data_IF_991022171888
#
_entry.id   IF_991022171888
#
_cell.length_a   1.000
_cell.length_b   1.000
_cell.length_c   1.000
_cell.angle_alpha   90.00
_cell.angle_beta   90.00
_cell.angle_gamma   90.00
#
_symmetry.space_group_name_H-M   'P 1'
#
loop_
_entity.id
_entity.type
_entity.pdbx_description
1 polymer ?
#
# COMPACT_ATOMS: atom_id res chain seq x y z
N UNK A 1 11.89 -9.61 -76.95
CA UNK A 1 10.78 -8.91 -75.78
C UNK A 1 9.99 -9.56 -75.23
N UNK A 2 9.91 -8.72 -73.50
CA UNK A 2 10.00 -8.73 -72.71
C UNK A 2 11.12 -8.61 -71.64
N UNK A 3 11.89 -7.87 -71.13
CA UNK A 3 12.12 -7.58 -69.30
C UNK A 3 11.56 -7.58 -68.62
N UNK A 4 11.59 -8.84 -67.79
CA UNK A 4 10.84 -8.92 -66.28
C UNK A 4 11.68 -8.07 -65.00
N UNK A 5 11.09 -6.92 -65.06
CA UNK A 5 11.37 -5.94 -63.82
C UNK A 5 11.42 -6.86 -62.56
N UNK A 6 12.05 -7.28 -61.74
CA UNK A 6 11.64 -8.10 -60.41
C UNK A 6 11.54 -6.38 -59.34
N UNK A 7 10.98 -6.27 -58.73
CA UNK A 7 10.76 -5.31 -57.98
C UNK A 7 10.81 -6.22 -56.94
N UNK A 8 11.41 -5.76 -56.01
CA UNK A 8 11.88 -6.32 -54.76
C UNK A 8 11.06 -5.14 -53.87
N UNK A 9 10.04 -5.95 -52.59
CA UNK A 9 9.01 -5.06 -51.81
C UNK A 9 10.06 -5.35 -50.49
N UNK A 10 10.61 -4.79 -50.33
CA UNK A 10 11.09 -4.69 -48.69
C UNK A 10 10.36 -4.37 -47.83
N UNK A 11 9.66 -5.08 -47.06
CA UNK A 11 9.00 -5.31 -45.66
C UNK A 11 9.28 -4.98 -44.58
N UNK A 12 9.60 -3.49 -44.41
CA UNK A 12 9.74 -3.10 -43.10
C UNK A 12 8.99 -3.58 -42.31
N UNK A 13 9.18 -4.98 -41.34
CA UNK A 13 8.69 -4.99 -39.75
C UNK A 13 9.22 -4.33 -38.91
N UNK A 14 8.46 -3.25 -38.62
CA UNK A 14 8.49 -2.56 -37.41
C UNK A 14 8.18 -3.22 -36.46
N UNK A 15 9.24 -3.83 -35.20
CA UNK A 15 9.07 -4.45 -33.96
C UNK A 15 8.43 -3.25 -33.31
N UNK A 16 7.45 -3.81 -32.90
CA UNK A 16 6.81 -2.74 -31.79
C UNK A 16 7.05 -3.65 -30.97
N UNK A 17 8.00 -3.00 -29.81
CA UNK A 17 8.45 -2.99 -28.65
C UNK A 17 7.65 -3.14 -27.91
N UNK A 18 6.57 -4.36 -27.37
CA UNK A 18 5.50 -3.95 -26.21
C UNK A 18 6.51 -3.61 -25.19
N UNK A 19 6.82 -2.69 -24.56
CA UNK A 19 7.61 -2.17 -23.35
C UNK A 19 6.06 -3.12 -22.25
N UNK A 20 6.71 -3.71 -21.59
CA UNK A 20 5.89 -4.48 -20.34
C UNK A 20 5.53 -3.39 -19.41
N UNK A 21 4.50 -2.38 -19.74
CA UNK A 21 4.69 -1.46 -18.67
C UNK A 21 3.89 -1.78 -17.84
N UNK A 22 3.80 -2.35 -17.12
CA UNK A 22 3.34 -2.53 -15.78
C UNK A 22 2.12 -1.49 -15.24
N UNK A 23 1.50 -0.96 -15.48
CA UNK A 23 0.26 -0.26 -15.48
C UNK A 23 -0.05 -0.42 -13.53
N UNK A 24 0.15 1.07 -13.05
CA UNK A 24 -0.53 1.14 -11.83
C UNK A 24 -1.54 0.83 -11.68
N UNK A 25 -2.11 -0.04 -10.27
CA UNK A 25 -3.63 -0.77 -9.89
C UNK A 25 -4.63 -0.04 -10.12
N UNK A 26 -4.52 1.61 -9.88
CA UNK A 26 -5.60 2.87 -10.26
C UNK A 26 -5.06 3.59 -11.33
N UNK A 27 -6.04 3.78 -12.53
CA UNK A 27 -5.46 4.07 -13.90
C UNK A 27 -5.56 5.60 -13.28
N UNK A 28 -6.81 6.17 -12.41
CA UNK A 28 -6.71 7.32 -12.25
C UNK A 28 -6.32 7.83 -11.20
N UNK A 29 -5.08 7.42 -10.92
CA UNK A 29 -3.98 7.94 -9.56
C UNK A 29 -4.05 9.39 -9.54
N UNK A 30 -3.22 10.12 -8.80
CA UNK A 30 -2.88 11.24 -8.90
C UNK A 30 -1.77 11.19 -9.76
N UNK A 31 -1.06 12.55 -10.19
CA UNK A 31 -0.01 12.98 -11.43
C UNK A 31 1.14 12.65 -9.77
N UNK A 32 1.03 13.23 -8.51
CA UNK A 32 2.01 12.57 -7.58
C UNK A 32 2.55 11.13 -7.50
N UNK A 33 1.02 10.55 -7.04
CA UNK A 33 0.66 9.11 -7.05
C UNK A 33 1.73 8.45 -8.12
N UNK A 34 1.63 8.45 -9.39
CA UNK A 34 2.11 7.77 -10.88
C UNK A 34 3.58 8.36 -10.39
N UNK A 35 3.78 9.49 -10.39
CA UNK A 35 5.42 9.87 -10.60
C UNK A 35 6.13 9.16 -9.23
N UNK A 36 5.73 8.98 -8.46
CA UNK A 36 6.33 7.91 -7.19
C UNK A 36 6.42 6.47 -7.62
N UNK A 37 5.68 6.21 -8.15
CA UNK A 37 5.54 4.90 -9.21
C UNK A 37 7.06 4.39 -10.25
N UNK A 38 6.49 5.76 -10.85
CA UNK A 38 7.90 6.12 -12.08
C UNK A 38 8.76 6.12 -11.18
N UNK A 39 9.70 6.55 -10.31
CA UNK A 39 10.55 7.16 -9.83
C UNK A 39 10.95 5.74 -8.75
N UNK A 40 10.52 4.93 -8.01
CA UNK A 40 10.40 3.91 -7.98
C UNK A 40 11.16 2.63 -8.47
N UNK A 41 10.38 2.51 -9.67
CA UNK A 41 11.07 1.96 -10.60
C UNK A 41 12.15 2.08 -11.78
N UNK A 42 12.35 3.72 -11.32
CA UNK A 42 13.77 4.29 -12.02
C UNK A 42 14.68 3.92 -10.95
N UNK A 43 14.65 4.15 -10.08
CA UNK A 43 15.57 3.65 -8.53
C UNK A 43 16.36 2.12 -9.06
N UNK A 44 15.58 0.98 -9.46
CA UNK A 44 15.27 -0.12 -9.33
C UNK A 44 17.07 -0.96 -9.91
N UNK A 45 17.58 -1.55 -9.56
CA UNK A 45 19.78 -1.86 -9.45
C UNK A 45 20.16 -0.74 -9.38
N UNK A 46 19.72 0.78 -8.94
CA UNK A 46 20.45 2.12 -8.87
C UNK A 46 21.29 2.02 -7.33
N UNK A 47 20.32 1.73 -6.58
CA UNK A 47 20.03 1.61 -5.05
C UNK A 47 19.18 0.95 -4.62
N UNK A 48 19.05 1.30 -2.78
CA UNK A 48 18.26 0.91 -2.13
C UNK A 48 17.57 2.25 -1.00
N UNK A 49 16.18 2.38 -1.32
CA UNK A 49 15.56 3.01 -0.23
C UNK A 49 15.67 2.69 1.45
N UNK A 50 16.51 3.42 1.96
CA UNK A 50 16.38 2.93 3.40
C UNK A 50 15.41 3.37 4.26
N UNK A 51 14.51 2.11 4.76
CA UNK A 51 13.05 2.71 5.70
C UNK A 51 13.25 1.95 7.01
N UNK A 52 12.30 3.41 7.71
CA UNK A 52 12.09 2.93 8.84
C UNK A 52 10.30 3.10 9.69
N UNK A 53 10.52 2.11 10.25
CA UNK A 53 9.04 2.63 11.03
C UNK A 53 8.83 3.35 12.27
N UNK A 54 7.60 4.26 12.34
CA UNK A 54 7.72 5.35 13.08
C UNK A 54 8.23 6.20 13.19
N UNK A 55 9.43 6.81 12.33
CA UNK A 55 10.77 7.08 12.50
C UNK A 55 10.06 8.77 12.97
N UNK A 56 8.92 9.14 12.61
CA UNK A 56 8.66 10.56 12.61
C UNK A 56 7.49 10.24 14.02
N UNK A 57 7.74 9.54 14.71
CA UNK A 57 6.32 9.37 15.70
C UNK A 57 6.92 9.15 17.05
N UNK A 58 8.05 7.88 16.90
CA UNK A 58 8.69 7.51 18.10
C UNK A 58 10.56 6.92 18.25
N UNK A 59 11.21 6.61 19.26
CA UNK A 59 12.51 6.32 18.92
C UNK A 59 13.14 5.97 20.25
N UNK A 60 14.35 5.54 20.78
CA UNK A 60 15.02 5.42 21.77
C UNK A 60 15.11 7.18 22.63
N UNK A 61 14.26 6.34 23.92
CA UNK A 61 14.08 7.25 24.75
C UNK A 61 13.16 8.85 24.72
N UNK A 62 12.79 8.86 23.89
CA UNK A 62 11.33 9.41 23.28
C UNK A 62 10.11 9.79 22.08
N UNK A 63 9.53 10.02 22.74
CA UNK A 63 7.89 10.45 22.14
C UNK A 63 7.79 11.66 21.68
N UNK A 64 8.30 11.97 20.37
CA UNK A 64 7.88 13.41 20.38
C UNK A 64 7.82 13.94 18.82
N UNK A 65 7.40 14.66 18.05
CA UNK A 65 7.51 14.90 16.33
C UNK A 65 8.96 15.48 16.31
N UNK A 66 9.61 15.71 15.07
CA UNK A 66 10.48 15.92 14.59
C UNK A 66 11.74 15.38 14.65
N UNK A 67 11.80 14.28 15.88
CA UNK A 67 13.18 13.37 15.76
C UNK A 67 13.15 12.37 15.15
N UNK A 68 14.60 12.09 14.90
CA UNK A 68 14.88 10.76 13.86
C UNK A 68 16.11 9.74 14.71
N UNK A 69 15.86 8.90 14.85
CA UNK A 69 17.23 8.14 16.14
C UNK A 69 18.48 7.89 14.41
N UNK A 70 17.18 7.88 13.20
CA UNK A 70 17.94 7.28 11.79
C UNK A 70 19.36 8.85 11.46
N UNK A 71 17.88 9.85 11.86
CA UNK A 71 19.31 11.45 11.74
C UNK A 71 20.57 11.77 13.00
N UNK A 72 20.10 11.14 13.95
CA UNK A 72 21.02 11.24 15.02
C UNK A 72 22.36 10.13 14.98
N UNK A 73 21.87 9.37 14.35
CA UNK A 73 23.10 8.06 13.98
C UNK A 73 24.23 8.17 13.03
N UNK A 74 23.41 8.86 11.36
CA UNK A 74 23.83 8.78 9.98
C UNK A 74 23.73 10.39 9.49
N UNK A 75 23.08 11.11 10.30
CA UNK A 75 22.93 12.81 10.01
C UNK A 75 22.20 12.60 8.47
N UNK A 76 21.19 11.98 8.36
CA UNK A 76 20.24 11.88 7.20
C UNK A 76 18.94 10.82 7.81
N UNK A 77 18.23 11.61 6.96
CA UNK A 77 16.53 10.74 7.52
C UNK A 77 16.43 9.90 6.51
N UNK A 78 15.53 8.74 6.86
CA UNK A 78 15.34 7.37 5.91
C UNK A 78 14.43 7.55 4.62
N UNK A 79 14.69 7.12 3.81
CA UNK A 79 14.08 7.45 2.55
C UNK A 79 12.83 7.16 2.69
N UNK A 80 12.34 6.25 3.20
CA UNK A 80 11.12 5.48 3.52
C UNK A 80 10.56 5.68 5.17
N UNK A 81 9.46 6.01 5.37
CA UNK A 81 8.98 6.70 6.38
C UNK A 81 7.56 5.29 6.61
N UNK A 82 7.87 4.57 7.33
CA UNK A 82 6.65 3.62 7.70
C UNK A 82 5.36 3.59 8.82
N UNK A 83 4.38 3.12 8.69
CA UNK A 83 3.29 3.77 9.52
C UNK A 83 2.48 2.37 9.57
N UNK A 84 1.38 2.37 10.74
CA UNK A 84 0.38 1.50 10.32
C UNK A 84 -1.23 1.80 10.66
N UNK A 85 -2.34 1.47 10.00
CA UNK A 85 -3.10 1.71 10.08
C UNK A 85 -4.25 1.22 11.63
N UNK A 86 -3.46 0.07 12.15
CA UNK A 86 -3.90 -0.38 13.22
C UNK A 86 -4.58 0.82 14.15
N UNK A 87 -3.77 1.57 14.78
CA UNK A 87 -3.81 2.87 15.57
C UNK A 87 -5.03 3.63 15.27
N UNK A 88 -4.14 4.27 13.97
CA UNK A 88 -6.06 5.01 13.35
C UNK A 88 -7.37 3.96 13.03
N UNK A 89 -7.16 3.64 13.13
CA UNK A 89 -8.30 2.20 13.02
C UNK A 89 -9.49 2.28 14.58
N UNK A 90 -8.36 1.72 15.23
CA UNK A 90 -8.51 1.27 16.88
C UNK A 90 -8.84 2.65 17.77
N UNK A 91 -7.95 3.48 17.54
CA UNK A 91 -7.94 4.47 18.59
C UNK A 91 -8.55 6.11 17.60
N UNK A 92 -9.28 5.95 16.38
CA UNK A 92 -10.09 6.97 15.66
C UNK A 92 -9.58 8.18 16.42
N UNK A 93 -10.39 8.86 17.01
CA UNK A 93 -10.37 9.82 17.85
C UNK A 93 -9.35 10.83 18.37
N UNK A 94 -7.85 9.85 18.49
CA UNK A 94 -6.73 10.14 19.07
C UNK A 94 -5.46 10.44 17.99
N UNK A 95 -5.65 9.53 17.18
CA UNK A 95 -4.63 8.81 15.80
C UNK A 95 -5.03 9.28 14.79
N UNK A 96 -6.27 9.65 14.39
CA UNK A 96 -6.46 9.94 12.60
C UNK A 96 -5.72 11.39 12.62
N UNK A 97 -6.14 12.42 13.22
CA UNK A 97 -5.30 13.47 13.06
C UNK A 97 -3.90 14.10 13.19
N UNK A 98 -3.37 12.95 14.27
CA UNK A 98 -2.13 12.69 14.91
C UNK A 98 -0.98 12.39 13.40
N UNK A 99 -1.64 10.90 13.11
CA UNK A 99 -0.88 10.42 11.85
C UNK A 99 -0.98 10.72 10.42
N UNK A 100 -2.35 12.26 10.06
CA UNK A 100 -1.91 13.19 9.20
C UNK A 100 -0.79 13.78 9.51
N UNK A 101 -0.63 14.80 10.46
CA UNK A 101 0.83 15.35 11.03
C UNK A 101 1.90 14.69 10.62
N UNK A 102 1.99 13.60 10.85
CA UNK A 102 3.37 12.65 10.59
C UNK A 102 3.29 12.50 9.26
N UNK A 103 2.50 12.39 8.25
CA UNK A 103 2.45 11.81 7.16
C UNK A 103 2.64 13.11 6.27
N UNK A 104 2.37 13.75 6.89
CA UNK A 104 2.99 15.32 6.18
C UNK A 104 3.94 15.86 6.19
N UNK A 105 4.82 15.45 7.59
CA UNK A 105 6.02 15.71 7.87
C UNK A 105 6.96 14.80 7.43
N UNK A 106 6.67 13.64 7.04
CA UNK A 106 7.65 12.68 6.36
C UNK A 106 7.47 13.31 4.54
N UNK A 107 6.64 13.77 4.05
CA UNK A 107 6.53 14.17 3.00
C UNK A 107 7.51 14.92 2.64
N UNK A 108 7.02 16.21 3.83
CA UNK A 108 8.45 17.64 3.85
C UNK A 108 9.76 16.91 4.03
N UNK A 109 9.93 16.22 4.37
CA UNK A 109 11.47 15.48 4.42
C UNK A 109 11.57 14.94 2.82
N UNK A 110 10.85 14.85 2.13
CA UNK A 110 11.41 14.24 1.11
C UNK A 110 10.79 12.59 1.16
N UNK A 111 10.31 12.18 2.08
CA UNK A 111 10.59 10.63 2.56
C UNK A 111 9.31 9.97 1.65
N UNK A 112 9.10 8.71 1.01
CA UNK A 112 8.04 8.14 0.69
C UNK A 112 7.50 7.29 2.14
N UNK A 113 6.31 7.71 1.64
CA UNK A 113 5.26 7.23 2.86
C UNK A 113 4.85 5.83 2.74
N UNK A 114 4.67 4.94 3.40
CA UNK A 114 4.23 3.40 3.83
C UNK A 114 3.16 3.02 4.46
N UNK A 115 2.44 2.51 4.60
CA UNK A 115 1.23 2.03 5.90
C UNK A 115 0.74 0.66 5.50
N UNK A 116 1.46 -0.34 6.40
CA UNK A 116 0.94 -1.20 6.72
C UNK A 116 -0.27 -1.58 7.64
N UNK A 117 -0.83 -2.50 7.50
CA UNK A 117 -2.23 -2.93 8.36
C UNK A 117 -2.17 -3.96 9.14
N UNK A 118 -2.19 -4.19 10.73
CA UNK A 118 -1.98 -5.21 11.82
C UNK A 118 -3.80 -4.54 11.87
N UNK A 119 -4.18 -5.60 10.96
CA UNK A 119 -6.00 -5.18 11.73
C UNK A 119 -6.39 -6.12 12.57
N UNK A 120 -7.37 -5.78 13.63
CA UNK A 120 -7.82 -6.80 14.83
C UNK A 120 -8.31 -7.77 14.30
N UNK A 121 -8.72 -8.89 14.89
CA UNK A 121 -9.79 -9.95 14.20
C UNK A 121 -11.30 -9.32 14.38
N UNK A 122 -11.67 -9.48 13.45
CA UNK A 122 -12.80 -8.60 13.19
C UNK A 122 -14.51 -9.52 13.82
N UNK A 123 -14.02 -11.15 14.06
CA UNK A 123 -14.78 -11.51 15.29
C UNK A 123 -14.68 -11.97 16.48
N UNK A 124 -13.56 -11.74 17.09
CA UNK A 124 -13.15 -11.66 18.18
C UNK A 124 -13.08 -10.77 18.87
N UNK A 125 -13.13 -9.60 18.18
CA UNK A 125 -12.11 -7.93 18.59
C UNK A 125 -10.92 -7.94 19.06
N UNK A 126 -10.13 -9.18 19.13
CA UNK A 126 -8.76 -9.60 19.90
C UNK A 126 -7.67 -8.35 18.58
N UNK A 127 -6.72 -8.73 18.49
CA UNK A 127 -5.44 -8.11 18.12
C UNK A 127 -5.23 -9.00 16.47
N UNK A 128 -4.17 -8.44 16.23
CA UNK A 128 -4.14 -8.98 14.78
C UNK A 128 -3.48 -10.37 14.79
N UNK A 129 -2.93 -10.92 16.03
CA UNK A 129 -2.33 -12.32 16.55
C UNK A 129 -3.79 -13.62 17.33
N UNK A 130 -4.89 -13.00 17.33
CA UNK A 130 -5.99 -14.09 17.24
C UNK A 130 -5.92 -14.63 15.92
N UNK A 131 -5.79 -15.75 15.96
CA UNK A 131 -5.31 -16.85 14.46
C UNK A 131 -7.31 -17.13 14.31
N UNK A 132 -7.91 -16.96 15.00
CA UNK A 132 -9.05 -17.18 14.57
C UNK A 132 -9.99 -16.75 13.24
N UNK A 133 -10.21 -17.34 12.46
CA UNK A 133 -10.30 -17.79 10.90
C UNK A 133 -11.66 -17.07 10.66
N UNK A 134 -11.19 -15.59 9.87
CA UNK A 134 -12.78 -14.48 10.06
C UNK A 134 -12.76 -14.26 8.41
N UNK A 135 -11.84 -14.57 7.61
CA UNK A 135 -11.87 -14.09 5.89
C UNK A 135 -13.58 -14.25 5.18
N UNK A 136 -14.21 -15.29 5.42
CA UNK A 136 -15.40 -16.03 5.30
C UNK A 136 -16.21 -14.88 5.95
N UNK A 137 -16.25 -14.02 6.70
CA UNK A 137 -17.20 -13.67 8.02
C UNK A 137 -16.64 -12.26 7.02
N UNK A 138 -15.89 -11.27 6.46
CA UNK A 138 -15.85 -9.79 6.14
C UNK A 138 -16.41 -9.86 4.58
N UNK A 139 -16.02 -10.88 3.74
CA UNK A 139 -16.30 -10.68 2.15
C UNK A 139 -18.27 -10.98 2.01
N UNK A 140 -18.27 -10.43 0.87
CA UNK A 140 -19.62 -10.12 0.53
C UNK A 140 -20.17 -11.24 0.93
N UNK A 141 -21.55 -11.38 1.50
CA UNK A 141 -22.34 -12.40 2.23
C UNK A 141 -21.73 -12.86 3.54
N UNK A 142 -20.93 -12.55 4.31
CA UNK A 142 -20.50 -12.44 5.41
C UNK A 142 -21.05 -11.25 6.35
N UNK A 143 -21.26 -11.87 7.52
CA UNK A 143 -21.99 -11.13 8.70
C UNK A 143 -21.41 -9.95 9.47
N UNK A 144 -20.23 -10.25 9.49
CA UNK A 144 -19.00 -8.81 9.38
C UNK A 144 -18.69 -8.23 8.48
N UNK A 145 -19.29 -7.88 6.91
CA UNK A 145 -19.22 -7.64 5.75
C UNK A 145 -19.02 -5.77 5.78
N UNK A 146 -20.03 -5.35 6.63
CA UNK A 146 -20.37 -3.99 6.77
C UNK A 146 -19.43 -2.96 7.94
N UNK A 147 -19.18 -4.19 8.75
CA UNK A 147 -17.93 -3.81 9.86
C UNK A 147 -16.54 -3.72 9.24
N UNK A 148 -16.52 -4.31 8.11
CA UNK A 148 -14.78 -4.82 7.14
C UNK A 148 -14.87 -3.29 6.11
N UNK A 149 -16.00 -2.72 5.35
CA UNK A 149 -16.37 -2.03 4.68
C UNK A 149 -16.22 -0.54 5.96
N UNK A 150 -16.75 -0.23 6.66
CA UNK A 150 -16.61 0.42 7.57
C UNK A 150 -14.88 0.74 7.95
N UNK A 151 -13.99 -0.54 8.18
CA UNK A 151 -12.68 0.09 8.54
C UNK A 151 -12.06 0.36 7.62
N UNK A 152 -12.66 0.11 5.80
CA UNK A 152 -12.20 0.73 4.70
C UNK A 152 -12.32 2.19 4.61
N UNK A 153 -13.49 2.34 4.63
CA UNK A 153 -14.12 4.17 4.83
C UNK A 153 -13.26 4.48 5.98
N UNK A 154 -12.84 4.83 6.72
CA UNK A 154 -11.69 5.11 6.99
C UNK A 154 -10.25 5.07 6.84
N UNK A 155 -10.28 4.02 6.13
CA UNK A 155 -8.46 4.27 5.57
C UNK A 155 -8.41 5.29 4.24
N UNK A 156 -9.85 4.91 3.02
CA UNK A 156 -10.15 6.06 2.52
C UNK A 156 -10.36 7.26 2.77
N UNK A 157 -10.82 7.45 3.79
CA UNK A 157 -10.97 9.39 4.19
C UNK A 157 -9.55 9.33 4.81
N UNK A 158 -8.81 8.53 5.69
CA UNK A 158 -7.65 9.22 6.29
C UNK A 158 -6.97 9.41 4.69
N UNK A 159 -6.69 8.55 3.79
CA UNK A 159 -5.81 8.64 2.06
C UNK A 159 -6.56 10.46 1.71
N UNK A 160 -7.55 10.09 1.41
CA UNK A 160 -8.33 11.80 1.33
C UNK A 160 -8.26 13.18 1.92
N UNK A 161 -7.63 12.90 3.22
CA UNK A 161 -7.43 14.06 4.37
C UNK A 161 -5.58 14.14 4.47
N UNK A 162 -4.88 13.08 3.49
CA UNK A 162 -3.53 13.08 3.88
C UNK A 162 -3.08 14.12 2.73
N UNK A 163 -3.08 15.24 2.98
CA UNK A 163 -2.58 16.13 2.07
C UNK A 163 -1.34 16.74 2.51
N UNK A 164 -0.20 17.24 1.41
CA UNK A 164 1.07 18.32 1.59
C UNK A 164 0.14 20.02 2.06
N UNK A 165 1.64 20.73 1.90
CA UNK A 165 1.32 21.95 2.32
C UNK A 165 0.28 23.11 0.84
N UNK A 166 0.71 22.44 -0.16
CA UNK A 166 -0.45 23.06 -1.50
C UNK A 166 -1.59 22.36 -1.38
N UNK A 167 -1.82 21.81 -0.66
CA UNK A 167 -3.23 20.64 -0.65
C UNK A 167 -3.30 19.95 -1.46
N UNK A 168 -2.44 18.78 -2.21
CA UNK A 168 -2.70 17.80 -2.89
C UNK A 168 -2.40 16.75 -2.12
N UNK A 169 -3.14 15.36 -2.80
CA UNK A 169 -2.80 14.28 -2.16
C UNK A 169 -1.49 13.73 -1.97
N UNK A 170 -0.87 13.13 -0.74
CA UNK A 170 0.29 12.57 -0.43
C UNK A 170 0.22 11.18 -1.05
N UNK A 171 1.17 10.56 -1.30
CA UNK A 171 1.30 9.50 -2.31
C UNK A 171 1.68 8.61 -1.11
N UNK A 172 0.77 7.18 -0.18
CA UNK A 172 0.88 6.85 0.27
C UNK A 172 0.91 4.64 -0.63
N UNK A 173 2.27 4.36 -0.20
CA UNK A 173 2.44 2.92 -0.63
C UNK A 173 1.34 2.09 0.66
N UNK A 174 0.40 1.02 0.21
CA UNK A 174 -0.53 0.39 1.36
C UNK A 174 -0.05 -0.47 0.96
N UNK A 175 0.05 -1.23 1.83
CA UNK A 175 0.43 -2.86 2.08
C UNK A 175 -0.31 -3.24 3.13
N UNK A 176 -1.72 -3.94 2.80
CA UNK A 176 -3.04 -5.06 3.46
C UNK A 176 -1.86 -6.05 3.80
N UNK A 177 -2.40 -6.71 4.71
CA UNK A 177 -2.37 -8.53 4.53
C UNK A 177 -1.09 -9.27 3.91
N UNK A 178 -0.11 -8.60 5.01
CA UNK A 178 1.15 -8.97 4.98
C UNK A 178 1.47 -10.02 5.45
N UNK A 179 1.95 -11.13 5.11
CA UNK A 179 2.45 -11.89 5.92
C UNK A 179 1.81 -13.16 5.48
N UNK A 180 0.95 -13.15 5.03
CA UNK A 180 -0.21 -14.23 4.82
C UNK A 180 0.19 -15.45 4.74
N UNK A 181 0.96 -16.03 3.81
CA UNK A 181 1.98 -17.43 3.69
C UNK A 181 2.24 -17.57 5.35
N UNK A 182 1.58 -16.96 6.12
CA UNK A 182 2.53 -17.67 7.91
C UNK A 182 1.19 -17.70 8.64
N UNK A 183 0.92 -18.12 9.70
CA UNK A 183 -0.16 -18.48 10.41
C UNK A 183 -0.42 -17.92 11.85
N UNK A 184 0.27 -17.00 11.76
CA UNK A 184 0.36 -15.69 13.21
C UNK A 184 -1.08 -14.49 12.85
N UNK A 185 -1.25 -14.39 11.98
CA UNK A 185 -2.09 -13.27 11.65
C UNK A 185 -3.32 -14.17 10.98
N UNK A 186 -4.43 -13.40 11.50
CA UNK A 186 -5.62 -14.24 11.44
C UNK A 186 -6.26 -14.70 9.62
N UNK A 187 -5.43 -13.50 8.55
CA UNK A 187 -5.57 -13.38 7.28
C UNK A 187 -4.79 -14.29 6.64
N UNK A 188 -3.85 -15.02 7.26
CA UNK A 188 -3.07 -15.82 6.91
C UNK A 188 -3.65 -17.76 7.28
N UNK A 189 -4.83 -17.73 7.72
CA UNK A 189 -5.56 -18.70 8.33
C UNK A 189 -7.37 -18.93 7.62
N UNK A 190 -7.57 -19.95 7.25
CA UNK A 190 -8.73 -19.80 6.54
C UNK A 190 -9.55 -21.82 7.31
N UNK A 191 -10.80 -21.77 7.09
CA UNK A 191 -11.18 -22.79 7.08
C UNK A 191 -11.34 -23.45 6.04
N UNK A 192 -10.84 -23.01 4.74
CA UNK A 192 -10.41 -24.35 3.84
C UNK A 192 -9.44 -24.52 3.98
N UNK A 193 -8.67 -24.91 2.44
CA UNK A 193 -7.92 -25.87 2.07
C UNK A 193 -7.68 -25.82 0.87
N UNK A 194 -5.92 -25.61 0.68
CA UNK A 194 -5.58 -25.60 -0.53
C UNK A 194 -6.00 -24.78 -1.95
N UNK A 195 -6.54 -24.49 -2.58
CA UNK A 195 -7.17 -23.62 -4.11
C UNK A 195 -8.05 -23.22 -3.02
N UNK A 196 -9.15 -23.49 -2.64
CA UNK A 196 -10.11 -22.79 -2.20
C UNK A 196 -9.77 -21.70 -0.76
N UNK A 197 -8.68 -21.98 0.02
CA UNK A 197 -7.66 -20.96 1.04
C UNK A 197 -7.49 -19.72 0.18
N UNK A 198 -6.00 -20.75 -0.42
CA UNK A 198 -5.68 -19.22 -1.42
C UNK A 198 -6.98 -18.62 -1.91
N UNK A 199 -7.44 -18.85 -2.78
CA UNK A 199 -8.91 -18.08 -3.47
C UNK A 199 -9.65 -17.10 -2.36
N UNK A 200 -9.97 -17.77 -1.31
CA UNK A 200 -10.45 -16.73 -0.26
C UNK A 200 -9.63 -15.40 -0.28
N UNK A 201 -8.05 -15.74 0.14
CA UNK A 201 -7.00 -14.49 0.22
C UNK A 201 -6.85 -14.03 -1.19
N UNK A 202 -7.24 -14.19 -2.01
CA UNK A 202 -7.09 -13.31 -3.43
C UNK A 202 -8.28 -12.46 -3.61
N UNK A 203 -9.66 -13.62 -3.04
CA UNK A 203 -10.70 -12.49 -2.57
C UNK A 203 -10.75 -11.47 -1.54
N UNK A 204 -10.15 -11.68 -0.09
CA UNK A 204 -9.82 -10.84 0.45
C UNK A 204 -8.84 -9.51 -0.20
N UNK A 205 -7.77 -9.69 -0.67
CA UNK A 205 -7.18 -8.75 -1.57
C UNK A 205 -7.77 -7.64 -2.47
N UNK A 206 -8.54 -8.33 -3.30
CA UNK A 206 -9.01 -8.00 -4.55
C UNK A 206 -10.49 -7.22 -4.13
N UNK A 207 -11.10 -7.83 -2.94
CA UNK A 207 -12.23 -6.22 -2.32
C UNK A 207 -11.34 -5.39 -2.03
N UNK A 208 -10.27 -5.71 -1.07
CA UNK A 208 -9.99 -4.33 -0.54
C UNK A 208 -9.51 -3.45 -1.42
N UNK A 209 -8.49 -3.77 -2.53
CA UNK A 209 -8.21 -3.02 -3.95
C UNK A 209 -9.46 -2.16 -4.52
N UNK A 210 -10.74 -2.89 -4.83
CA UNK A 210 -11.82 -2.55 -5.41
C UNK A 210 -12.50 -1.65 -4.78
N UNK A 211 -12.81 -1.95 -3.60
CA UNK A 211 -13.56 -0.80 -2.29
C UNK A 211 -12.67 0.49 -2.03
N UNK A 212 -11.10 0.11 -1.92
CA UNK A 212 -10.63 1.52 -1.63
C UNK A 212 -10.41 2.61 -3.38
N UNK A 213 -10.27 1.69 -4.16
CA UNK A 213 -10.34 2.37 -5.56
C UNK A 213 -11.82 3.03 -6.29
N UNK A 214 -12.70 2.01 -5.99
CA UNK A 214 -13.95 2.28 -6.74
C UNK A 214 -15.24 2.42 -6.34
N UNK A 215 -15.35 2.45 -5.04
CA UNK A 215 -16.10 2.49 -4.08
C UNK A 215 -16.49 3.91 -3.40
#
# INVERSE_FOLDING_TARGET
MRMIHTRILTFLVGLIFFTNVHAIVDSNATIETKTLFQNLKSLQGKGTLFGHQNAEKEGHGWLRTGVSDVYKVSGKYPGVVGFDFKDVLQYYSTYFDFFLEKVKLAHEKGAVVTFSWHSYNPLTTRTFYDKTPAIDRILPGGDRHEYFKGRLDVIAKFANRALDAEGKLIPIIFRPWHEHNHKWFWWGNSKKSGKAAEQEFINLWRFTVHYLRDV
#
